data_IF_971182874256
#
_entry.id   IF_971182874256
#
_cell.length_a   1.000
_cell.length_b   1.000
_cell.length_c   1.000
_cell.angle_alpha   90.00
_cell.angle_beta   90.00
_cell.angle_gamma   90.00
#
_symmetry.space_group_name_H-M   'P 1'
#
loop_
_entity.id
_entity.type
_entity.pdbx_description
1 polymer ?
#
# COMPACT_ATOMS: atom_id res chain seq x y z
N UNK A 1 -22.29 35.37 -44.80
CA UNK A 1 -21.54 36.18 -44.15
C UNK A 1 -21.73 36.39 -42.65
N UNK A 2 -20.28 36.06 -41.97
CA UNK A 2 -19.73 36.70 -41.09
C UNK A 2 -20.90 37.72 -40.31
N UNK A 3 -20.37 37.33 -38.64
CA UNK A 3 -20.81 38.46 -37.69
C UNK A 3 -21.01 37.47 -36.21
N UNK A 4 -19.60 38.21 -35.51
CA UNK A 4 -18.87 38.26 -34.66
C UNK A 4 -19.82 38.51 -33.61
N UNK A 5 -19.25 37.70 -31.96
CA UNK A 5 -19.46 37.86 -30.67
C UNK A 5 -20.09 38.81 -30.02
N UNK A 6 -20.57 38.35 -28.47
CA UNK A 6 -20.75 38.53 -27.32
C UNK A 6 -20.19 37.45 -26.44
N UNK A 7 -19.32 36.97 -25.91
CA UNK A 7 -18.62 37.59 -24.82
C UNK A 7 -19.10 37.96 -23.43
N UNK A 8 -19.82 36.96 -22.65
CA UNK A 8 -20.17 37.26 -21.32
C UNK A 8 -19.33 36.87 -20.50
N UNK A 9 -18.40 37.45 -19.82
CA UNK A 9 -17.56 36.38 -18.88
C UNK A 9 -17.93 36.88 -17.69
N UNK A 10 -17.24 36.67 -16.39
CA UNK A 10 -17.57 36.56 -15.11
C UNK A 10 -18.83 35.99 -14.73
N UNK A 11 -19.05 35.36 -13.52
CA UNK A 11 -18.00 35.28 -12.33
C UNK A 11 -18.44 34.49 -10.99
N UNK A 12 -17.71 33.74 -10.34
CA UNK A 12 -17.41 33.16 -9.07
C UNK A 12 -18.60 32.65 -8.21
N UNK A 13 -19.07 31.16 -8.43
CA UNK A 13 -18.99 30.37 -7.28
C UNK A 13 -17.64 30.16 -6.12
N UNK A 14 -17.11 31.17 -5.64
CA UNK A 14 -16.32 30.63 -4.52
C UNK A 14 -16.63 29.80 -3.80
N UNK A 15 -16.62 28.88 -3.40
CA UNK A 15 -16.90 27.40 -2.62
C UNK A 15 -16.12 26.57 -2.38
N UNK A 16 -14.68 26.32 -2.08
CA UNK A 16 -13.84 25.75 -2.06
C UNK A 16 -13.07 25.44 -2.97
N UNK A 17 -12.42 25.99 -3.85
CA UNK A 17 -10.97 25.92 -4.21
C UNK A 17 -9.78 25.57 -3.80
N UNK A 18 -9.85 24.05 -3.97
CA UNK A 18 -9.04 22.89 -3.72
C UNK A 18 -7.66 22.63 -4.66
N UNK A 19 -6.46 22.36 -4.52
CA UNK A 19 -5.11 22.45 -5.33
C UNK A 19 -5.34 22.35 -6.23
N UNK A 20 -5.05 22.72 -7.35
CA UNK A 20 -5.49 22.98 -8.86
C UNK A 20 -4.23 21.31 -9.44
N UNK A 21 -4.78 20.57 -10.15
CA UNK A 21 -3.98 19.74 -10.70
C UNK A 21 -2.61 19.57 -11.27
N UNK A 22 -2.71 20.78 -11.53
CA UNK A 22 -0.59 21.01 -11.46
C UNK A 22 0.13 21.29 -10.66
N UNK A 23 -0.53 21.30 -9.80
CA UNK A 23 -0.19 21.44 -8.20
C UNK A 23 0.01 20.20 -7.59
N UNK A 24 -0.92 19.20 -7.49
CA UNK A 24 -1.04 18.01 -7.26
C UNK A 24 -0.47 16.69 -8.08
N UNK A 25 0.34 17.62 -9.22
CA UNK A 25 1.43 16.58 -9.76
C UNK A 25 2.79 17.25 -9.36
N UNK A 26 2.90 18.42 -9.28
CA UNK A 26 3.92 18.84 -8.48
C UNK A 26 4.21 18.54 -7.32
N UNK A 27 3.08 18.44 -6.38
CA UNK A 27 3.21 17.83 -5.22
C UNK A 27 3.45 16.30 -5.65
N UNK A 28 3.24 15.76 -5.93
CA UNK A 28 3.30 14.31 -6.35
C UNK A 28 5.20 13.67 -6.52
N UNK A 29 5.67 15.04 -7.06
CA UNK A 29 6.81 14.68 -7.59
C UNK A 29 7.55 14.75 -6.27
N UNK A 30 7.50 15.80 -5.73
CA UNK A 30 8.34 16.35 -4.11
C UNK A 30 7.31 14.78 -3.45
N UNK A 31 6.59 14.55 -3.28
CA UNK A 31 7.02 13.13 -2.92
C UNK A 31 7.82 11.94 -3.13
N UNK A 32 7.79 12.06 -4.53
CA UNK A 32 8.82 10.86 -5.18
C UNK A 32 10.46 11.28 -4.40
N UNK A 33 10.29 12.73 -4.59
CA UNK A 33 12.26 13.45 -4.27
C UNK A 33 11.79 12.68 -2.57
N UNK A 34 10.87 12.82 -1.69
CA UNK A 34 11.02 12.85 -0.31
C UNK A 34 11.12 10.82 -0.10
N UNK A 35 10.57 10.04 -0.65
CA UNK A 35 11.19 8.67 -0.94
C UNK A 35 12.43 8.03 -0.63
N UNK A 36 13.19 8.95 -1.92
CA UNK A 36 13.87 8.35 -2.12
C UNK A 36 15.32 9.22 -0.89
N UNK A 37 14.93 10.47 -0.65
CA UNK A 37 16.05 11.19 0.62
C UNK A 37 15.80 10.04 1.75
N UNK A 38 14.45 9.44 1.70
CA UNK A 38 14.30 9.14 2.96
C UNK A 38 15.39 7.48 2.85
N UNK A 39 15.59 7.09 2.16
CA UNK A 39 16.53 5.89 1.48
C UNK A 39 18.27 6.40 1.66
N UNK A 40 18.44 7.33 1.21
CA UNK A 40 19.43 8.15 1.05
C UNK A 40 19.89 8.73 2.41
N UNK A 41 19.28 10.08 2.66
CA UNK A 41 19.65 10.84 3.52
C UNK A 41 18.43 11.19 4.86
N UNK A 42 18.07 9.97 5.41
CA UNK A 42 16.49 10.47 6.23
C UNK A 42 16.50 11.85 7.45
N UNK A 43 17.83 11.85 7.95
CA UNK A 43 18.32 13.46 8.20
C UNK A 43 17.66 14.55 8.11
N UNK A 44 17.70 14.58 6.61
CA UNK A 44 17.16 15.91 5.96
C UNK A 44 15.86 16.12 6.03
N UNK A 45 14.89 15.21 6.23
CA UNK A 45 13.32 14.86 6.58
C UNK A 45 12.84 15.00 7.77
N UNK A 46 14.15 15.65 8.96
CA UNK A 46 13.25 15.91 9.93
C UNK A 46 12.07 16.98 9.77
N UNK A 47 12.43 17.91 9.41
CA UNK A 47 11.28 19.10 9.13
C UNK A 47 9.97 19.25 8.60
N UNK A 48 10.15 17.96 7.66
CA UNK A 48 9.27 17.49 6.11
C UNK A 48 8.36 16.57 6.87
N UNK A 49 8.51 15.35 7.51
CA UNK A 49 7.92 14.17 8.39
C UNK A 49 6.83 14.72 9.27
N UNK A 50 6.85 15.99 9.65
CA UNK A 50 6.06 16.49 10.66
C UNK A 50 5.02 17.56 9.30
N UNK A 51 5.06 17.84 8.59
CA UNK A 51 4.71 18.06 7.31
C UNK A 51 3.34 17.04 6.74
N UNK A 52 4.39 15.95 6.22
CA UNK A 52 3.33 14.81 5.63
C UNK A 52 2.11 14.32 6.79
N UNK A 53 2.61 14.38 8.21
CA UNK A 53 1.85 13.93 9.02
C UNK A 53 0.50 14.88 9.05
N UNK A 54 0.76 16.37 8.76
CA UNK A 54 -0.51 17.35 8.53
C UNK A 54 -1.04 16.99 7.60
N UNK A 55 -0.09 16.45 6.37
CA UNK A 55 -1.56 16.39 5.34
C UNK A 55 -2.33 15.13 5.16
N UNK A 56 -1.47 13.97 6.32
CA UNK A 56 -2.46 13.10 6.50
C UNK A 56 -3.85 13.50 6.87
N UNK A 57 -3.71 14.40 7.53
CA UNK A 57 -4.89 14.87 8.13
C UNK A 57 -6.24 16.07 7.35
N UNK A 58 -5.22 16.53 6.26
CA UNK A 58 -5.59 17.86 4.88
C UNK A 58 -7.42 16.95 4.83
N UNK A 59 -8.01 18.25 4.61
CA UNK A 59 -9.40 18.30 4.42
C UNK A 59 -9.35 17.29 3.01
N UNK A 60 -8.72 17.75 2.10
CA UNK A 60 -8.84 17.13 0.59
C UNK A 60 -8.66 16.03 0.91
N UNK A 61 -9.17 14.98 0.06
CA UNK A 61 -8.57 13.52 -0.36
C UNK A 61 -7.55 13.27 -0.68
N UNK A 62 -7.08 13.86 -1.66
CA UNK A 62 -5.53 14.01 -2.60
C UNK A 62 -4.71 14.17 -1.85
N UNK A 63 -4.50 15.07 -0.77
CA UNK A 63 -3.64 15.33 -0.04
C UNK A 63 -3.51 14.40 1.22
N UNK A 64 -4.45 13.78 1.86
CA UNK A 64 -4.26 12.34 2.74
C UNK A 64 -3.67 11.48 1.70
N UNK A 65 -4.61 11.22 0.52
CA UNK A 65 -3.75 9.73 -0.38
C UNK A 65 -2.39 9.75 -0.83
N UNK A 66 -1.57 11.10 -0.99
CA UNK A 66 -0.66 11.06 -1.28
C UNK A 66 0.50 11.24 0.10
N UNK A 67 0.12 11.37 1.03
CA UNK A 67 0.65 11.47 1.98
C UNK A 67 0.63 9.99 2.62
N UNK A 68 -0.16 9.38 2.77
CA UNK A 68 -0.53 7.80 3.00
C UNK A 68 0.68 6.90 1.95
N UNK A 69 0.61 7.22 0.73
CA UNK A 69 1.05 6.57 0.01
C UNK A 69 2.97 6.47 -0.01
N UNK A 70 2.91 8.26 0.39
CA UNK A 70 4.49 8.04 0.84
C UNK A 70 4.91 7.75 1.68
N UNK A 71 4.55 7.71 3.41
CA UNK A 71 5.03 7.25 4.40
C UNK A 71 4.39 5.51 4.32
N UNK A 72 3.52 5.26 3.55
CA UNK A 72 4.03 3.63 3.19
C UNK A 72 5.24 3.54 2.23
N UNK A 73 5.35 4.23 1.41
CA UNK A 73 6.51 3.58 0.72
C UNK A 73 8.00 4.03 1.68
N UNK A 74 7.94 5.19 2.30
CA UNK A 74 8.67 5.13 2.86
C UNK A 74 9.31 3.99 3.88
N UNK A 75 7.94 3.71 4.86
CA UNK A 75 8.26 2.59 6.10
C UNK A 75 8.70 0.83 5.32
N UNK A 76 8.55 1.09 4.32
CA UNK A 76 8.70 -0.20 3.01
C UNK A 76 10.08 0.04 2.37
N UNK A 77 10.63 1.17 2.30
CA UNK A 77 11.35 1.01 2.15
C UNK A 77 11.83 1.48 0.29
N UNK A 78 10.38 1.34 -0.36
CA UNK A 78 10.55 1.60 -1.21
C UNK A 78 10.28 3.14 -1.79
N UNK A 79 11.56 3.06 -3.00
CA UNK A 79 12.11 4.49 -3.45
C UNK A 79 10.86 5.15 -4.55
N UNK A 80 11.05 6.10 -5.24
CA UNK A 80 10.74 6.63 -6.72
C UNK A 80 11.12 5.50 -8.10
N UNK A 81 11.92 4.64 -7.48
CA UNK A 81 12.02 3.44 -8.69
C UNK A 81 10.41 2.28 -8.34
N UNK A 82 9.87 2.57 -7.57
CA UNK A 82 8.83 1.72 -7.07
C UNK A 82 8.81 0.45 -6.38
N UNK A 83 7.76 -0.53 -6.31
CA UNK A 83 8.01 -1.87 -5.29
C UNK A 83 8.37 -2.61 -6.48
N UNK A 84 8.92 -3.37 -5.61
CA UNK A 84 9.60 -5.09 -6.75
C UNK A 84 8.48 -5.87 -7.54
N UNK A 85 9.08 -6.31 -8.35
CA UNK A 85 7.76 -7.01 -9.09
C UNK A 85 7.13 -8.03 -7.94
N UNK A 86 5.95 -8.77 -8.14
CA UNK A 86 5.24 -9.64 -7.11
C UNK A 86 6.10 -10.77 -7.55
N UNK A 87 6.29 -11.85 -6.50
CA UNK A 87 6.72 -12.81 -6.58
C UNK A 87 5.81 -13.84 -8.00
N UNK A 88 6.87 -15.04 -8.40
CA UNK A 88 6.08 -15.55 -9.46
C UNK A 88 5.36 -17.19 -8.32
N UNK A 89 4.28 -17.14 -8.22
CA UNK A 89 3.43 -18.66 -7.81
C UNK A 89 3.47 -19.91 -8.60
N UNK A 90 3.69 -20.57 -8.71
CA UNK A 90 3.66 -21.44 -10.05
C UNK A 90 2.91 -22.83 -8.99
N UNK A 91 1.82 -23.31 -9.44
CA UNK A 91 1.31 -24.56 -8.71
C UNK A 91 1.84 -25.54 -9.32
N UNK A 92 2.13 -25.39 -10.41
CA UNK A 92 2.55 -26.53 -11.67
C UNK A 92 4.30 -26.76 -11.99
N UNK A 93 4.69 -26.21 -10.82
CA UNK A 93 6.25 -26.15 -10.98
C UNK A 93 6.75 -27.07 -10.53
N UNK A 94 8.10 -27.78 -11.02
CA UNK A 94 8.86 -29.02 -10.95
C UNK A 94 9.80 -28.58 -10.43
N UNK A 95 10.64 -29.23 -9.45
CA UNK A 95 10.18 -29.87 -8.52
C UNK A 95 9.07 -29.06 -7.64
N UNK A 96 8.40 -29.86 -6.73
CA UNK A 96 7.10 -29.21 -5.99
C UNK A 96 7.95 -28.15 -5.15
N UNK A 97 6.87 -26.66 -4.51
CA UNK A 97 7.89 -26.18 -3.59
C UNK A 97 7.05 -26.77 -2.25
N UNK A 98 8.34 -26.85 -1.64
CA UNK A 98 8.13 -27.15 -0.19
C UNK A 98 8.56 -26.00 0.98
N UNK A 99 7.80 -25.90 1.74
CA UNK A 99 7.97 -25.08 2.91
C UNK A 99 9.11 -24.78 3.41
N UNK A 100 9.64 -26.11 3.51
CA UNK A 100 11.03 -25.76 4.09
C UNK A 100 12.02 -25.58 3.05
N UNK A 101 11.52 -25.51 2.16
CA UNK A 101 13.26 -24.90 0.66
C UNK A 101 13.24 -23.60 1.43
N UNK A 102 14.58 -23.32 0.45
CA UNK A 102 14.98 -21.94 1.13
C UNK A 102 14.65 -21.68 -0.48
N UNK A 103 14.05 -19.98 -0.60
CA UNK A 103 13.37 -19.49 -2.27
C UNK A 103 14.55 -18.66 -2.36
N UNK A 104 15.51 -19.21 -3.30
CA UNK A 104 16.05 -19.10 -4.03
C UNK A 104 16.37 -17.43 -4.26
N UNK A 105 17.56 -16.72 -3.83
CA UNK A 105 17.62 -15.16 -4.12
C UNK A 105 17.54 -15.20 -5.90
N UNK A 106 16.83 -14.03 -5.96
CA UNK A 106 16.11 -13.61 -7.49
C UNK A 106 17.15 -13.75 -8.33
N UNK A 107 17.50 -14.09 -9.61
CA UNK A 107 18.83 -13.88 -10.19
C UNK A 107 19.11 -12.86 -10.48
N UNK A 108 18.49 -11.44 -10.37
CA UNK A 108 19.39 -10.21 -10.32
C UNK A 108 18.82 -9.59 -9.51
N UNK A 109 19.36 -8.63 -8.44
CA UNK A 109 18.80 -8.01 -7.17
C UNK A 109 18.95 -6.84 -8.03
N UNK A 110 18.11 -5.56 -8.24
CA UNK A 110 18.69 -4.48 -9.09
C UNK A 110 18.54 -3.65 -7.71
N UNK A 111 19.59 -3.14 -7.26
CA UNK A 111 20.10 -2.18 -6.19
C UNK A 111 19.20 -0.91 -5.92
N UNK A 112 18.23 -0.12 -6.95
CA UNK A 112 17.51 0.81 -6.91
C UNK A 112 16.55 0.67 -6.72
N UNK A 113 15.60 -1.10 -7.03
CA UNK A 113 14.41 -1.39 -7.39
C UNK A 113 14.34 -2.21 -5.53
N UNK A 114 15.56 -2.51 -5.12
CA UNK A 114 15.77 -3.59 -3.50
C UNK A 114 15.40 -2.41 -2.34
N UNK A 115 14.04 -3.11 -1.96
CA UNK A 115 13.81 -1.81 -0.57
C UNK A 115 14.65 -2.34 0.17
N UNK A 116 15.15 -0.85 0.63
CA UNK A 116 15.92 -0.63 1.70
C UNK A 116 15.54 0.53 2.26
N UNK A 117 15.45 0.41 4.19
CA UNK A 117 15.16 1.13 5.12
C UNK A 117 16.39 1.42 5.54
N UNK A 118 17.02 2.75 5.79
CA UNK A 118 17.95 2.77 7.02
C UNK A 118 18.51 2.81 8.47
N UNK A 119 16.74 3.58 8.48
CA UNK A 119 16.09 3.23 10.10
C UNK A 119 14.73 3.12 10.24
N UNK A 120 13.87 2.82 11.24
CA UNK A 120 12.86 2.18 11.22
C UNK A 120 12.00 3.65 11.87
N UNK A 121 11.22 3.72 10.87
CA UNK A 121 10.51 5.06 10.52
C UNK A 121 9.20 5.27 11.69
N UNK A 122 8.32 4.19 11.95
CA UNK A 122 8.08 3.55 13.13
C UNK A 122 8.98 4.36 14.36
N UNK A 123 9.82 3.62 14.46
CA UNK A 123 10.33 4.22 16.05
C UNK A 123 11.03 5.40 16.22
N UNK A 124 11.27 6.18 15.16
CA UNK A 124 11.83 7.64 14.86
C UNK A 124 10.57 8.54 14.77
N UNK A 125 9.63 8.59 14.12
CA UNK A 125 8.33 9.28 13.60
C UNK A 125 7.11 8.50 14.47
N UNK A 126 7.30 8.07 15.76
CA UNK A 126 6.36 7.11 16.23
C UNK A 126 4.43 7.99 15.65
N UNK A 127 4.64 9.96 15.74
CA UNK A 127 3.10 10.37 15.75
C UNK A 127 2.86 9.75 14.44
N UNK A 128 3.51 10.18 13.59
CA UNK A 128 3.38 10.20 12.11
C UNK A 128 3.09 8.54 11.83
N UNK A 129 3.63 7.36 11.92
CA UNK A 129 3.63 6.59 12.46
C UNK A 129 1.94 5.83 12.69
N UNK A 130 1.73 6.41 13.79
CA UNK A 130 0.56 5.76 14.34
C UNK A 130 -0.48 6.94 13.57
N UNK A 131 -0.56 7.76 12.89
CA UNK A 131 -1.68 8.68 12.39
C UNK A 131 -1.70 7.71 10.93
N UNK A 132 -0.89 7.51 10.43
CA UNK A 132 -0.28 6.57 8.93
C UNK A 132 -1.37 5.21 9.23
N UNK A 133 -0.71 4.55 10.49
CA UNK A 133 -1.94 3.41 10.42
C UNK A 133 -3.33 3.75 10.94
N UNK A 134 -3.72 4.55 11.45
CA UNK A 134 -5.20 4.99 11.60
C UNK A 134 -5.78 5.75 10.80
N UNK A 135 -5.19 5.37 9.54
CA UNK A 135 -6.15 6.06 7.64
C UNK A 135 -6.12 4.62 7.24
N UNK A 136 -6.21 3.50 7.64
CA UNK A 136 -7.45 2.44 7.61
C UNK A 136 -8.66 2.42 7.68
N UNK A 137 -9.08 3.10 8.67
CA UNK A 137 -10.12 3.56 8.97
C UNK A 137 -10.65 5.03 7.97
N UNK A 138 -9.85 5.39 7.02
CA UNK A 138 -10.52 6.97 6.63
C UNK A 138 -11.93 6.96 5.99
N UNK A 139 -12.46 7.57 5.99
CA UNK A 139 -14.26 7.91 5.51
C UNK A 139 -13.84 7.45 3.34
N UNK A 140 -12.52 8.12 3.33
CA UNK A 140 -12.67 7.73 1.58
C UNK A 140 -12.32 6.21 1.26
N UNK A 141 -12.42 5.89 0.44
CA UNK A 141 -12.13 4.34 0.21
C UNK A 141 -11.20 4.13 -0.64
N UNK A 142 -10.75 5.63 -1.15
CA UNK A 142 -9.62 5.49 -1.94
C UNK A 142 -8.66 5.69 -1.12
N UNK A 143 -8.43 6.48 0.23
CA UNK A 143 -7.38 6.27 0.78
C UNK A 143 -7.23 4.77 1.90
N UNK A 144 -8.46 4.10 2.13
CA UNK A 144 -8.13 2.99 2.77
C UNK A 144 -7.56 1.74 1.58
N UNK A 145 -8.05 2.36 0.46
CA UNK A 145 -7.47 1.36 -0.96
C UNK A 145 -5.81 1.03 -0.71
N UNK A 146 -5.71 3.11 -0.71
CA UNK A 146 -4.20 3.09 -0.94
C UNK A 146 -3.14 2.47 0.54
N UNK A 147 -3.72 2.85 1.43
CA UNK A 147 -3.53 2.19 2.76
C UNK A 147 -3.24 0.37 3.12
N UNK A 148 -4.13 -0.13 2.28
CA UNK A 148 -4.00 -1.91 1.92
C UNK A 148 -2.68 -2.12 1.41
N UNK A 149 -2.97 -1.24 0.03
CA UNK A 149 -1.80 -1.47 -0.87
C UNK A 149 -0.16 -0.90 0.19
N UNK A 150 0.09 -0.11 0.81
CA UNK A 150 1.15 -0.08 1.62
C UNK A 150 1.51 -0.38 2.93
N UNK A 151 -0.06 -1.10 3.09
CA UNK A 151 0.71 -2.37 4.53
C UNK A 151 1.28 -3.75 3.77
N UNK A 152 0.20 -4.07 2.98
CA UNK A 152 0.85 -5.37 1.75
C UNK A 152 2.77 -4.95 1.48
N UNK A 153 2.83 -3.89 1.11
CA UNK A 153 4.22 -3.70 0.50
C UNK A 153 4.88 -3.91 2.03
N UNK A 154 4.97 -3.27 3.18
CA UNK A 154 5.61 -2.86 4.58
C UNK A 154 5.75 -4.50 4.96
N UNK A 155 4.57 -5.33 5.14
CA UNK A 155 5.02 -6.48 5.59
C UNK A 155 5.59 -7.33 4.44
N UNK A 156 5.89 -7.06 2.90
CA UNK A 156 6.54 -8.11 2.10
C UNK A 156 7.60 -7.62 2.16
N UNK A 157 8.13 -6.39 2.59
CA UNK A 157 9.23 -6.03 2.43
C UNK A 157 9.84 -5.94 3.76
N UNK A 158 9.20 -6.62 4.80
CA UNK A 158 9.59 -6.25 6.53
C UNK A 158 10.18 -5.07 6.75
N UNK A 159 9.51 -4.06 6.50
CA UNK A 159 9.83 -2.38 6.89
C UNK A 159 11.22 -2.23 5.72
N UNK A 160 11.34 -2.41 4.41
CA UNK A 160 12.64 -2.33 4.45
C UNK A 160 13.84 -2.70 4.65
N UNK A 161 13.18 -4.38 5.08
CA UNK A 161 14.43 -4.96 5.53
C UNK A 161 14.77 -5.05 6.79
N UNK A 162 14.94 -3.74 7.75
CA UNK A 162 14.70 -3.38 9.02
C UNK A 162 13.95 -4.18 9.90
N UNK A 163 12.99 -5.19 9.70
CA UNK A 163 12.37 -6.11 10.44
C UNK A 163 11.14 -5.08 10.82
N UNK A 164 9.94 -5.71 11.49
CA UNK A 164 8.92 -5.31 12.39
C UNK A 164 8.69 -5.57 13.68
N UNK A 165 8.03 -5.04 14.76
CA UNK A 165 7.93 -5.80 15.79
C UNK A 165 6.76 -6.85 15.43
N UNK A 166 6.65 -7.73 16.84
CA UNK A 166 4.99 -8.52 16.43
C UNK A 166 3.58 -7.60 16.34
N UNK A 167 4.10 -6.69 16.88
CA UNK A 167 2.40 -6.15 17.85
C UNK A 167 2.30 -5.27 16.29
N UNK A 168 2.86 -4.41 15.57
CA UNK A 168 2.88 -4.25 14.33
C UNK A 168 2.98 -4.92 13.18
N UNK A 169 4.01 -6.30 13.49
CA UNK A 169 3.64 -6.97 11.97
C UNK A 169 1.75 -7.72 12.26
N UNK A 170 1.34 -8.33 13.59
CA UNK A 170 -0.16 -8.42 14.15
C UNK A 170 -0.76 -6.82 13.44
N UNK A 171 -0.75 -6.10 13.84
CA UNK A 171 -1.65 -4.69 13.20
C UNK A 171 -2.06 -4.89 11.72
N UNK A 172 -1.06 -4.79 11.16
CA UNK A 172 -1.21 -4.75 10.04
C UNK A 172 -1.98 -6.11 9.22
N UNK A 173 -1.48 -7.41 9.89
CA UNK A 173 -1.84 -8.69 9.09
C UNK A 173 -3.37 -8.79 9.71
N UNK A 174 -4.17 -8.13 11.07
CA UNK A 174 -5.15 -8.23 11.05
C UNK A 174 -6.03 -6.85 10.05
N UNK A 175 -5.37 -5.61 9.94
CA UNK A 175 -5.82 -4.82 9.03
C UNK A 175 -6.11 -5.21 7.85
N UNK A 176 -5.00 -6.07 7.17
CA UNK A 176 -5.29 -6.51 5.84
C UNK A 176 -6.51 -7.90 5.83
N UNK A 177 -6.90 -8.78 6.86
CA UNK A 177 -8.42 -9.47 7.28
C UNK A 177 -9.61 -8.33 6.89
N UNK A 178 -9.20 -7.41 7.64
CA UNK A 178 -10.78 -6.53 7.83
C UNK A 178 -10.27 -5.79 6.66
N UNK A 179 -10.19 -5.39 5.84
CA UNK A 179 -9.77 -4.91 4.41
C UNK A 179 -10.03 -5.78 3.46
N UNK A 180 -9.48 -6.88 3.54
CA UNK A 180 -10.29 -8.18 2.54
C UNK A 180 -11.97 -8.40 2.47
N UNK A 181 -12.72 -8.09 4.19
CA UNK A 181 -13.93 -7.46 4.31
C UNK A 181 -15.10 -6.28 4.33
N UNK A 182 -13.97 -5.07 3.24
CA UNK A 182 -14.04 -4.02 3.72
C UNK A 182 -15.40 -3.90 2.11
N UNK A 183 -16.29 -2.49 2.65
CA UNK A 183 -17.64 -2.47 2.06
C UNK A 183 -17.11 -1.53 0.61
N UNK A 184 -15.94 -1.58 0.42
CA UNK A 184 -16.06 -0.75 -1.02
C UNK A 184 -15.09 -1.48 -1.63
N UNK A 185 -15.93 -1.80 -2.84
CA UNK A 185 -14.72 -3.24 -3.83
C UNK A 185 -13.30 -2.79 -4.15
N UNK A 186 -12.67 -1.49 -4.23
CA UNK A 186 -11.87 -0.94 -4.81
C UNK A 186 -11.04 -1.44 -3.83
N UNK A 187 -11.37 -1.51 -2.37
CA UNK A 187 -10.41 -1.72 -1.13
C UNK A 187 -10.33 -2.74 -0.81
N UNK A 188 -11.35 -3.87 -1.30
CA UNK A 188 -11.53 -5.59 -1.21
C UNK A 188 -10.44 -6.27 -2.29
N UNK A 189 -10.28 -5.31 -3.63
CA UNK A 189 -9.30 -5.60 -4.71
C UNK A 189 -8.20 -5.01 -4.02
N UNK A 190 -7.44 -4.33 -3.88
CA UNK A 190 -6.35 -3.96 -3.26
C UNK A 190 -5.78 -4.79 -1.79
N UNK A 191 -6.98 -4.96 -1.13
CA UNK A 191 -6.46 -6.49 0.13
C UNK A 191 -6.52 -7.53 -0.54
N UNK A 192 -6.78 -8.16 -1.89
CA UNK A 192 -6.59 -9.40 -2.53
C UNK A 192 -5.19 -9.45 -3.16
N UNK A 193 -4.83 -7.94 -3.87
CA UNK A 193 -3.48 -7.69 -4.56
C UNK A 193 -2.38 -7.36 -3.34
N UNK A 194 -2.51 -7.18 -2.07
CA UNK A 194 -1.60 -6.64 -1.59
C UNK A 194 -1.14 -8.17 -0.83
N UNK A 195 -2.27 -9.37 -0.83
CA UNK A 195 -1.67 -10.71 -1.00
C UNK A 195 -0.80 -11.41 -1.64
N UNK A 196 -1.00 -11.08 -2.78
CA UNK A 196 -0.12 -11.11 -4.02
C UNK A 196 1.69 -10.44 -4.27
N UNK A 197 1.78 -9.96 -3.06
CA UNK A 197 3.31 -9.40 -3.36
C UNK A 197 4.00 -10.56 -2.08
N UNK A 198 3.41 -11.51 -1.81
CA UNK A 198 3.72 -12.77 -0.56
C UNK A 198 4.17 -13.85 -1.67
N UNK A 199 5.72 -14.46 -1.47
CA UNK A 199 5.84 -15.37 -1.89
C UNK A 199 5.40 -16.63 -1.27
N UNK A 200 5.04 -17.90 -1.32
CA UNK A 200 4.50 -19.06 -0.83
C UNK A 200 4.67 -19.19 0.44
N UNK A 201 5.74 -19.15 0.78
CA UNK A 201 6.41 -19.19 2.56
C UNK A 201 6.11 -18.48 3.31
N UNK A 202 6.04 -16.76 2.84
CA UNK A 202 5.37 -16.00 3.60
C UNK A 202 4.37 -15.78 3.63
N UNK A 203 3.18 -16.78 2.75
CA UNK A 203 1.67 -16.49 2.38
C UNK A 203 1.58 -17.21 4.06
N UNK A 204 2.19 -18.64 3.72
CA UNK A 204 1.81 -19.62 5.13
C UNK A 204 2.66 -19.06 6.41
N UNK A 205 3.29 -18.78 6.25
CA UNK A 205 4.26 -18.41 7.61
C UNK A 205 3.81 -16.71 8.29
N UNK A 206 3.85 -16.23 7.57
CA UNK A 206 3.57 -14.32 7.89
C UNK A 206 1.65 -14.70 7.79
N UNK A 207 1.01 -14.30 6.80
CA UNK A 207 0.00 -14.25 6.59
C UNK A 207 -1.01 -15.20 7.17
N UNK A 208 -0.62 -16.31 7.51
CA UNK A 208 -0.89 -17.72 8.53
C UNK A 208 -1.23 -17.36 9.55
N UNK A 209 -0.91 -16.74 10.56
CA UNK A 209 -0.10 -16.36 11.72
C UNK A 209 -1.89 -16.24 12.86
N UNK A 210 -2.92 -15.49 11.17
CA UNK A 210 -4.19 -15.59 12.36
C UNK A 210 -4.73 -17.23 11.85
N UNK A 211 -4.43 -17.63 11.15
CA UNK A 211 -4.77 -19.09 10.83
C UNK A 211 -5.31 -19.85 9.74
N UNK A 212 -5.27 -21.04 9.24
CA UNK A 212 -6.02 -21.24 8.08
C UNK A 212 -7.20 -21.20 8.12
N UNK A 213 -7.86 -21.96 6.48
CA UNK A 213 -9.01 -22.25 5.71
C UNK A 213 -10.35 -22.01 6.93
N UNK A 214 -10.10 -22.97 7.49
CA UNK A 214 -11.05 -23.18 8.46
C UNK A 214 -11.05 -22.03 9.56
N UNK A 215 -10.01 -21.40 9.84
CA UNK A 215 -10.61 -20.56 10.82
C UNK A 215 -10.87 -19.10 10.36
N UNK A 216 -12.29 -18.99 10.91
CA UNK A 216 -13.14 -17.40 11.07
C UNK A 216 -12.37 -16.52 11.64
N UNK A 217 -11.75 -15.10 10.81
CA UNK A 217 -11.40 -14.35 10.50
C UNK A 217 -9.93 -14.33 10.41
N UNK A 218 -9.35 -15.49 9.56
CA UNK A 218 -8.41 -15.91 8.94
C UNK A 218 -8.35 -14.82 7.65
N UNK A 219 -7.21 -14.78 7.02
CA UNK A 219 -6.82 -14.45 5.85
C UNK A 219 -7.39 -15.19 4.83
N UNK A 220 -6.80 -15.94 5.03
CA UNK A 220 -7.24 -17.28 4.20
C UNK A 220 -8.74 -17.99 4.32
N UNK A 221 -9.62 -17.65 5.26
CA UNK A 221 -10.97 -17.87 5.23
C UNK A 221 -11.45 -16.61 4.13
N UNK A 222 -10.95 -15.55 4.40
CA UNK A 222 -11.89 -14.19 3.53
C UNK A 222 -11.24 -14.44 2.85
N UNK A 223 -10.15 -14.82 2.37
CA UNK A 223 -9.45 -14.41 0.77
C UNK A 223 -10.50 -15.85 -0.11
N UNK A 224 -11.07 -16.66 0.15
CA UNK A 224 -11.60 -17.70 0.15
C UNK A 224 -12.80 -17.87 0.10
N UNK A 225 -13.73 -16.64 0.31
CA UNK A 225 -14.76 -16.09 0.52
C UNK A 225 -15.10 -15.33 -0.49
N UNK A 226 -13.90 -14.54 -1.26
CA UNK A 226 -13.67 -13.75 -2.06
C UNK A 226 -13.70 -14.19 -4.00
N UNK A 227 -13.32 -15.36 -3.89
CA UNK A 227 -13.89 -16.61 -4.68
C UNK A 227 -15.47 -16.36 -4.97
N UNK A 228 -15.84 -15.84 -4.54
CA UNK A 228 -18.06 -15.46 -4.64
C UNK A 228 -18.16 -14.11 -4.27
N UNK A 229 -17.08 -12.93 -4.40
CA UNK A 229 -17.43 -11.89 -4.37
C UNK A 229 -18.82 -11.94 -5.18
N UNK A 230 -19.77 -10.54 -5.12
CA UNK A 230 -20.39 -10.58 -5.50
C UNK A 230 -19.90 -9.37 -6.75
N UNK A 231 -18.53 -8.68 -6.72
CA UNK A 231 -17.91 -7.63 -7.64
C UNK A 231 -16.89 -8.71 -8.78
N UNK A 232 -17.46 -9.17 -10.13
CA UNK A 232 -16.58 -9.41 -10.77
C UNK A 232 -15.06 -9.49 -11.03
N UNK A 233 -14.71 -8.02 -10.87
CA UNK A 233 -13.11 -8.00 -10.94
C UNK A 233 -12.82 -8.13 -8.83
N UNK A 234 -12.80 -8.24 -8.03
CA UNK A 234 -12.42 -8.54 -6.84
C UNK A 234 -13.11 -10.52 -7.21
N UNK A 235 -13.90 -11.04 -7.72
CA UNK A 235 -14.00 -12.31 -7.63
C UNK A 235 -12.76 -13.50 -8.23
N UNK A 236 -12.52 -12.54 -10.05
CA UNK A 236 -11.99 -13.42 -10.30
C UNK A 236 -10.22 -13.04 -9.79
N UNK A 237 -10.03 -11.73 -9.63
CA UNK A 237 -8.26 -11.50 -9.07
C UNK A 237 -8.27 -13.22 -7.58
N UNK A 238 -9.46 -13.18 -6.80
CA UNK A 238 -9.02 -14.06 -6.00
C UNK A 238 -9.35 -14.97 -6.79
N UNK A 239 -10.03 -15.72 -6.78
CA UNK A 239 -10.30 -16.80 -7.98
C UNK A 239 -8.55 -17.61 -8.63
N UNK A 240 -8.07 -16.43 -9.24
CA UNK A 240 -6.80 -16.37 -10.14
C UNK A 240 -5.37 -16.78 -9.02
N UNK A 241 -5.39 -15.67 -7.76
CA UNK A 241 -4.96 -15.97 -6.68
C UNK A 241 -4.57 -17.28 -5.92
N UNK A 242 -5.70 -17.32 -5.89
CA UNK A 242 -5.95 -19.24 -4.94
C UNK A 242 -5.45 -20.18 -6.14
N UNK A 243 -5.67 -19.87 -7.43
CA UNK A 243 -5.23 -21.42 -7.94
C UNK A 243 -3.65 -21.01 -7.75
N UNK A 244 -2.81 -19.98 -7.89
CA UNK A 244 -2.02 -19.58 -7.67
C UNK A 244 -1.49 -20.26 -6.80
N UNK A 245 -1.76 -20.81 -5.76
CA UNK A 245 -1.58 -21.13 -4.40
C UNK A 245 -1.80 -22.58 -4.11
#
# INVERSE_FOLDING_TARGET
SNGQRHADDSDDEDGTLGPSEADLRSLRQAHLLIRELWRAAPTVLSNVVPQLDAELSADNVHLRQIATETIGDMVSGIGAAGPPPPPSLEPAAYPPIKLLDDTPPPAVENVLTKPYSPQSFAQIHHAAYRNFVGRKNDKAAIIRAAWISAAGYILATSAGGIGLSREEENELIKALYEKLNDSEEKVRLAAVQAVELFDFRDIVLKLGALGGVEKTGSIFASLADRSRDKKPAVRVEAMVLLAKL
#
